data_IF_861207125955
#
_entry.id   IF_861207125955
#
_cell.length_a   1.000
_cell.length_b   1.000
_cell.length_c   1.000
_cell.angle_alpha   90.00
_cell.angle_beta   90.00
_cell.angle_gamma   90.00
#
_symmetry.space_group_name_H-M   'P 1'
#
loop_
_entity.id
_entity.type
_entity.pdbx_description
1 polymer ?
#
# COMPACT_ATOMS: atom_id res chain seq x y z
N UNK A 1 65.69 -27.73 -31.26
CA UNK A 1 65.23 -26.17 -30.65
C UNK A 1 64.05 -26.34 -30.84
N UNK A 2 63.19 -26.64 -29.68
CA UNK A 2 61.63 -26.12 -29.55
C UNK A 2 61.04 -25.04 -29.36
N UNK A 3 60.46 -23.95 -30.53
CA UNK A 3 59.81 -23.00 -29.82
C UNK A 3 58.47 -23.20 -29.39
N UNK A 4 58.25 -22.85 -28.21
CA UNK A 4 56.94 -22.69 -27.35
C UNK A 4 56.08 -21.48 -28.01
N UNK A 5 55.07 -21.11 -28.45
CA UNK A 5 54.43 -20.14 -28.60
C UNK A 5 53.45 -20.30 -27.55
N UNK A 6 53.62 -19.21 -26.35
CA UNK A 6 52.47 -18.97 -25.20
C UNK A 6 51.56 -17.93 -25.82
N UNK A 7 49.99 -18.61 -25.94
CA UNK A 7 48.64 -17.44 -25.80
C UNK A 7 48.48 -17.05 -24.93
N UNK A 8 48.71 -15.67 -24.52
CA UNK A 8 47.87 -15.17 -23.56
C UNK A 8 46.33 -14.91 -23.78
N UNK A 9 46.06 -15.40 -22.80
CA UNK A 9 44.28 -15.58 -22.70
C UNK A 9 44.36 -14.26 -22.31
N UNK A 10 43.58 -13.23 -22.29
CA UNK A 10 43.31 -11.84 -21.94
C UNK A 10 41.86 -11.98 -21.61
N UNK A 11 41.38 -12.39 -20.05
CA UNK A 11 40.14 -12.80 -19.98
C UNK A 11 39.65 -11.06 -19.27
N UNK A 12 38.56 -10.69 -20.45
CA UNK A 12 37.71 -9.51 -20.05
C UNK A 12 36.90 -9.69 -18.93
N UNK A 13 37.43 -9.04 -17.69
CA UNK A 13 36.28 -9.23 -16.50
C UNK A 13 35.21 -8.04 -17.20
N UNK A 14 34.07 -8.35 -17.31
CA UNK A 14 32.95 -7.58 -17.65
C UNK A 14 32.22 -6.99 -15.96
N UNK A 15 32.86 -5.82 -15.95
CA UNK A 15 32.14 -5.56 -14.54
C UNK A 15 30.36 -4.90 -14.76
N UNK A 16 29.81 -6.11 -14.31
CA UNK A 16 28.43 -5.79 -13.81
C UNK A 16 28.45 -4.30 -13.56
N UNK A 17 27.27 -3.66 -14.24
CA UNK A 17 26.60 -2.49 -13.81
C UNK A 17 25.55 -2.73 -12.65
N UNK A 18 25.75 -2.22 -11.45
CA UNK A 18 24.91 -2.87 -10.62
C UNK A 18 23.47 -2.35 -11.35
N UNK A 19 22.67 -2.86 -11.62
CA UNK A 19 21.10 -2.45 -11.75
C UNK A 19 20.77 -0.81 -10.92
N UNK A 20 20.95 -0.27 -10.95
CA UNK A 20 20.08 1.05 -10.36
C UNK A 20 18.57 0.82 -10.49
N UNK A 21 17.69 0.90 -9.49
CA UNK A 21 16.80 0.29 -9.86
C UNK A 21 16.22 2.02 -10.04
N UNK A 22 15.58 2.40 -10.84
CA UNK A 22 15.17 4.01 -10.52
C UNK A 22 13.70 3.50 -9.88
N UNK A 23 13.47 3.92 -9.29
CA UNK A 23 12.13 4.04 -8.22
C UNK A 23 11.41 5.45 -9.05
N UNK A 24 10.21 4.90 -9.75
CA UNK A 24 9.67 6.18 -10.74
C UNK A 24 9.67 7.47 -9.67
N UNK A 25 9.88 8.19 -11.22
CA UNK A 25 9.57 9.61 -10.72
C UNK A 25 8.43 9.71 -9.59
N UNK A 26 7.95 10.29 -8.40
CA UNK A 26 7.12 10.43 -7.50
C UNK A 26 5.95 11.12 -8.29
N UNK A 27 4.67 10.38 -8.20
CA UNK A 27 3.77 10.54 -8.65
C UNK A 27 1.97 10.84 -8.32
N UNK A 28 1.58 11.70 -8.36
CA UNK A 28 0.50 12.12 -8.05
C UNK A 28 -1.13 11.22 -8.76
N UNK A 29 -1.86 10.38 -8.02
CA UNK A 29 -3.37 10.08 -8.59
C UNK A 29 -3.73 10.98 -8.04
N UNK A 30 -5.30 11.29 -8.89
CA UNK A 30 -5.84 12.37 -8.36
C UNK A 30 -7.36 11.67 -8.56
N UNK A 31 -8.26 11.81 -7.71
CA UNK A 31 -9.83 11.70 -7.78
C UNK A 31 -10.02 9.76 -7.83
N UNK A 32 -9.13 9.47 -6.61
CA UNK A 32 -9.50 8.30 -6.17
C UNK A 32 -10.41 8.25 -5.40
N UNK A 33 -11.23 7.20 -5.34
CA UNK A 33 -12.30 6.58 -4.46
C UNK A 33 -11.54 5.83 -3.37
N UNK A 34 -11.49 5.79 -2.18
CA UNK A 34 -11.23 5.50 -0.84
C UNK A 34 -12.00 4.92 -0.21
N UNK A 35 -12.51 3.23 0.04
CA UNK A 35 -13.35 2.44 1.25
C UNK A 35 -12.40 2.26 2.07
N UNK A 36 -12.80 1.56 2.93
CA UNK A 36 -11.88 0.55 3.95
C UNK A 36 -12.75 -0.68 4.07
N UNK A 37 -11.87 -1.33 4.63
CA UNK A 37 -12.16 -2.85 4.84
C UNK A 37 -11.52 -3.49 6.17
N UNK A 38 -12.14 -4.57 7.20
CA UNK A 38 -11.75 -5.09 8.02
C UNK A 38 -12.02 -6.83 8.41
N UNK A 39 -11.55 -6.94 9.02
CA UNK A 39 -11.56 -8.63 9.71
C UNK A 39 -13.58 -9.01 9.07
N UNK A 40 -14.25 -8.28 9.41
CA UNK A 40 -15.40 -8.58 9.29
C UNK A 40 -16.19 -9.38 7.48
N UNK A 41 -15.96 -8.15 7.18
CA UNK A 41 -16.11 -8.17 5.89
C UNK A 41 -15.00 -8.75 4.64
N UNK A 42 -13.89 -8.66 5.43
CA UNK A 42 -12.44 -9.24 4.46
C UNK A 42 -13.27 -11.07 4.23
N UNK A 43 -12.65 -11.20 3.07
CA UNK A 43 -13.48 -12.47 2.20
C UNK A 43 -12.49 -13.68 2.31
N UNK A 44 -11.94 -15.21 3.09
CA UNK A 44 -13.20 -14.85 4.25
C UNK A 44 -13.11 -14.32 5.26
N UNK A 45 -13.80 -13.94 5.82
CA UNK A 45 -13.86 -12.88 7.26
C UNK A 45 -12.31 -14.07 8.01
N UNK A 46 -11.11 -12.57 7.99
CA UNK A 46 -9.87 -12.89 8.79
C UNK A 46 -9.21 -12.32 7.86
N UNK A 47 -8.21 -11.89 8.76
CA UNK A 47 -6.91 -11.07 8.23
C UNK A 47 -6.10 -11.80 7.30
N UNK A 48 -6.56 -12.51 6.05
CA UNK A 48 -5.55 -13.06 5.49
C UNK A 48 -5.90 -12.14 4.45
N UNK A 49 -4.85 -12.00 3.55
CA UNK A 49 -4.41 -11.20 2.15
C UNK A 49 -4.08 -12.22 1.00
N UNK A 50 -4.15 -11.55 0.08
CA UNK A 50 -4.31 -12.61 -1.10
C UNK A 50 -2.55 -12.47 -1.39
N UNK A 51 -1.74 -11.21 -1.42
CA UNK A 51 -0.85 -11.26 -1.83
C UNK A 51 0.79 -11.43 -0.94
N UNK A 52 0.58 -12.68 -0.57
CA UNK A 52 1.92 -12.90 0.60
C UNK A 52 3.26 -13.28 -0.10
N UNK A 53 3.54 -12.64 -1.37
CA UNK A 53 4.87 -12.11 -1.78
C UNK A 53 5.19 -10.97 -0.94
N UNK A 54 4.57 -10.38 -0.50
CA UNK A 54 5.32 -9.01 -0.05
C UNK A 54 5.87 -9.11 1.84
N UNK A 55 5.77 -10.41 1.94
CA UNK A 55 6.78 -10.91 3.16
C UNK A 55 5.96 -10.87 4.55
N UNK A 56 4.47 -10.75 4.29
CA UNK A 56 3.50 -11.12 5.28
C UNK A 56 2.12 -11.54 4.67
N UNK A 57 1.09 -12.20 5.28
CA UNK A 57 0.30 -13.35 5.19
C UNK A 57 -1.02 -12.89 5.86
N UNK A 58 -0.88 -11.78 6.71
CA UNK A 58 -1.69 -11.27 7.10
C UNK A 58 -2.26 -9.63 7.13
N UNK A 59 -2.90 -8.92 6.76
CA UNK A 59 -3.43 -7.75 6.72
C UNK A 59 -2.92 -6.69 8.15
N UNK A 60 -2.64 -5.49 7.79
CA UNK A 60 -2.44 -4.91 9.08
C UNK A 60 -1.37 -3.59 8.44
N UNK A 61 0.32 -3.50 9.83
CA UNK A 61 0.67 -2.55 9.55
C UNK A 61 0.30 -1.24 10.28
N UNK A 62 1.53 -0.05 10.58
CA UNK A 62 1.21 1.19 11.35
C UNK A 62 1.18 2.44 10.01
N UNK A 63 1.43 2.42 8.92
CA UNK A 63 1.62 2.88 7.81
C UNK A 63 2.55 3.89 7.94
N UNK A 64 3.47 3.57 7.94
CA UNK A 64 5.34 4.11 8.17
C UNK A 64 5.49 3.55 7.07
N UNK A 65 6.66 3.80 6.07
CA UNK A 65 7.36 3.64 4.96
C UNK A 65 7.62 2.24 4.96
N UNK A 66 8.33 1.82 6.13
CA UNK A 66 9.21 0.20 6.40
C UNK A 66 7.77 -0.56 6.85
N UNK A 67 6.71 -0.16 7.14
CA UNK A 67 5.74 -1.28 7.66
C UNK A 67 4.60 -0.53 7.09
N UNK A 68 3.78 -0.29 5.77
CA UNK A 68 2.85 0.35 5.13
C UNK A 68 1.61 -0.35 5.40
N UNK A 69 0.64 0.36 5.32
CA UNK A 69 -0.93 -0.52 5.81
C UNK A 69 -1.42 -1.37 4.37
N UNK A 70 -1.68 -2.19 4.92
CA UNK A 70 -2.17 -3.26 4.11
C UNK A 70 -3.63 -2.55 2.77
N UNK A 71 -3.30 -2.06 1.78
CA UNK A 71 -4.23 -1.80 0.73
C UNK A 71 -4.89 -2.87 0.01
N UNK A 72 -6.01 -3.14 -0.10
CA UNK A 72 -6.46 -3.73 -1.55
C UNK A 72 -6.98 -2.91 -2.52
N UNK A 73 -6.56 -3.57 -3.76
CA UNK A 73 -6.95 -2.67 -5.31
C UNK A 73 -7.80 -3.47 -6.53
N UNK A 74 -7.58 -3.15 -7.55
CA UNK A 74 -8.19 -4.00 -8.88
C UNK A 74 -6.67 -4.62 -8.82
N UNK A 75 -6.63 -5.39 -10.00
CA UNK A 75 -4.86 -6.16 -10.56
C UNK A 75 -5.08 -5.24 -11.23
N UNK A 76 -3.87 -4.31 -11.81
CA UNK A 76 -3.17 -3.79 -12.91
C UNK A 76 -3.67 -2.10 -12.07
N UNK A 77 -3.93 -2.40 -11.55
CA UNK A 77 -4.36 -0.47 -10.97
C UNK A 77 -3.31 -0.23 -10.37
N UNK A 78 -2.95 -0.64 -9.24
CA UNK A 78 -0.99 -1.13 -8.47
C UNK A 78 -0.71 -1.87 -8.94
N UNK A 79 0.98 -1.86 -9.17
CA UNK A 79 1.79 -3.20 -9.41
C UNK A 79 1.52 -4.02 -7.68
N UNK A 80 1.53 -5.59 -7.57
CA UNK A 80 1.36 -6.25 -6.61
C UNK A 80 2.60 -5.66 -5.23
N UNK A 81 3.05 -5.49 -4.21
CA UNK A 81 3.60 -5.25 -3.33
C UNK A 81 4.28 -3.45 -3.25
N UNK A 82 3.46 -2.72 -4.25
CA UNK A 82 4.33 -1.67 -4.92
C UNK A 82 3.24 -0.78 -3.21
N UNK A 83 3.91 0.18 -2.78
CA UNK A 83 3.68 1.54 -1.66
C UNK A 83 3.52 2.32 -2.11
N UNK A 84 2.10 3.10 -1.93
CA UNK A 84 1.93 4.33 -2.48
C UNK A 84 1.37 5.29 -0.72
N UNK A 85 1.21 6.82 -1.01
CA UNK A 85 1.32 7.48 0.18
C UNK A 85 -0.47 7.77 0.12
N UNK A 86 -1.04 8.13 0.95
CA UNK A 86 -2.12 8.47 1.24
C UNK A 86 -2.07 9.43 1.95
N UNK A 87 -2.69 10.95 1.31
CA UNK A 87 -2.74 11.85 2.19
C UNK A 87 -3.92 11.92 3.12
N UNK A 88 -4.86 11.50 2.77
CA UNK A 88 -5.99 11.65 3.65
C UNK A 88 -5.63 10.95 4.87
N UNK A 89 -4.66 9.85 4.66
CA UNK A 89 -4.65 9.05 6.22
C UNK A 89 -3.15 9.61 6.54
N UNK A 90 -2.28 10.30 6.26
CA UNK A 90 -0.95 10.60 6.35
C UNK A 90 -0.17 8.88 6.70
N UNK A 91 -0.65 8.12 5.59
CA UNK A 91 0.26 6.55 5.57
C UNK A 91 0.26 6.35 4.66
N UNK A 92 1.70 5.57 4.35
CA UNK A 92 2.28 4.80 3.06
C UNK A 92 0.95 3.11 3.75
N UNK A 93 0.72 2.80 2.22
CA UNK A 93 0.31 1.75 2.03
C UNK A 93 0.58 0.68 1.07
N UNK A 94 0.23 -0.46 1.29
CA UNK A 94 0.93 -0.97 0.08
C UNK A 94 -0.14 -2.11 -0.43
N UNK A 95 -0.08 -2.58 -1.73
CA UNK A 95 -1.25 -3.17 -2.38
C UNK A 95 -0.73 -4.49 -2.15
N UNK A 96 -1.82 -5.46 -1.42
CA UNK A 96 -1.29 -7.00 -0.75
C UNK A 96 -2.57 -7.59 -0.91
N UNK A 97 -3.84 -7.48 -1.11
CA UNK A 97 -4.88 -8.08 -1.30
C UNK A 97 -5.35 -7.68 -2.48
N UNK A 98 -6.56 -8.36 -2.68
CA UNK A 98 -7.70 -7.84 -3.51
C UNK A 98 -8.98 -7.46 -3.34
N UNK A 99 -9.93 -6.42 -3.85
CA UNK A 99 -10.75 -6.11 -3.62
C UNK A 99 -12.00 -5.91 -4.94
N UNK A 100 -13.06 -7.03 -5.16
CA UNK A 100 -14.11 -7.02 -6.29
C UNK A 100 -14.55 -5.95 -6.72
N UNK A 101 -15.11 -5.05 -5.70
CA UNK A 101 -15.82 -4.09 -6.28
C UNK A 101 -14.84 -2.83 -6.74
N UNK A 102 -13.60 -2.85 -6.56
CA UNK A 102 -12.01 -2.24 -6.95
C UNK A 102 -11.59 -2.53 -8.61
N UNK A 103 -12.41 -3.75 -8.49
CA UNK A 103 -12.38 -4.15 -9.90
C UNK A 103 -13.29 -3.72 -11.05
N UNK A 104 -14.70 -4.07 -10.28
CA UNK A 104 -15.67 -3.68 -11.27
C UNK A 104 -15.39 -1.92 -11.48
N UNK A 105 -14.67 -1.20 -10.55
CA UNK A 105 -14.60 0.49 -10.66
C UNK A 105 -13.39 0.89 -11.82
N UNK A 106 -12.51 -0.13 -11.32
CA UNK A 106 -11.43 0.36 -12.45
C UNK A 106 -11.57 -0.29 -13.64
N UNK A 107 -12.62 -1.24 -14.28
CA UNK A 107 -12.95 -0.99 -15.76
C UNK A 107 -13.97 -0.24 -16.20
N UNK A 108 -14.32 0.40 -15.47
CA UNK A 108 -14.71 1.63 -15.64
C UNK A 108 -14.58 3.00 -15.62
N UNK A 109 -12.77 2.66 -15.18
CA UNK A 109 -11.97 4.12 -15.24
C UNK A 109 -12.04 4.91 -14.32
N UNK A 110 -12.51 4.17 -12.99
CA UNK A 110 -12.61 4.63 -11.49
C UNK A 110 -11.33 4.33 -10.78
N UNK A 111 -10.25 5.02 -10.14
CA UNK A 111 -9.58 4.75 -9.17
C UNK A 111 -10.22 4.69 -7.87
N UNK A 112 -10.14 3.21 -7.36
CA UNK A 112 -10.74 2.67 -5.94
C UNK A 112 -9.52 2.02 -5.24
N UNK A 113 -9.31 2.69 -3.74
CA UNK A 113 -8.75 1.78 -2.91
C UNK A 113 -9.25 1.24 -2.20
N UNK A 114 -9.22 0.27 -1.28
CA UNK A 114 -9.77 -0.14 0.06
C UNK A 114 -8.83 -0.80 0.75
N UNK A 115 -8.78 0.05 2.39
CA UNK A 115 -7.86 0.26 3.28
C UNK A 115 -8.14 -0.62 4.21
N UNK A 116 -7.02 -1.51 5.14
CA UNK A 116 -7.17 -1.96 6.42
C UNK A 116 -7.68 -1.40 7.55
N UNK A 117 -8.55 -1.38 8.20
CA UNK A 117 -8.70 0.02 9.15
C UNK A 117 -8.49 -0.67 10.96
N UNK A 118 -8.52 -2.33 10.52
CA UNK A 118 -8.83 -3.64 11.79
C UNK A 118 -7.36 -3.90 12.47
N UNK A 119 -7.91 -4.79 13.91
CA UNK A 119 -7.05 -5.78 13.99
C UNK A 119 -6.70 -6.68 13.39
N UNK A 120 -5.91 -7.32 12.97
CA UNK A 120 -5.19 -9.10 12.65
C UNK A 120 -5.73 -10.00 13.38
N UNK A 121 -6.07 -9.74 14.77
CA UNK A 121 -6.62 -10.94 16.06
C UNK A 121 -8.10 -10.28 16.06
N UNK A 122 -8.76 -9.82 16.04
CA UNK A 122 -9.80 -9.44 16.23
C UNK A 122 -10.96 -8.83 15.49
N UNK A 123 -11.97 -9.43 15.50
CA UNK A 123 -13.71 -9.23 14.76
C UNK A 123 -13.90 -8.29 15.13
N UNK A 124 -14.56 -7.05 14.74
CA UNK A 124 -15.22 -5.76 15.32
C UNK A 124 -16.44 -5.83 15.38
N UNK A 125 -17.19 -6.53 14.16
CA UNK A 125 -17.83 -7.16 13.73
C UNK A 125 -18.65 -5.98 13.09
N UNK A 126 -20.37 -5.55 13.75
CA UNK A 126 -20.66 -4.31 13.10
C UNK A 126 -20.34 -3.09 13.38
N UNK A 127 -19.93 -2.79 14.94
CA UNK A 127 -18.99 -1.62 14.95
C UNK A 127 -17.66 -1.09 13.96
N UNK A 128 -17.14 -2.39 13.58
CA UNK A 128 -16.01 -2.24 12.65
C UNK A 128 -16.74 -2.07 11.11
N UNK A 129 -17.44 -2.51 10.75
CA UNK A 129 -18.44 -2.25 9.64
C UNK A 129 -18.99 -0.58 9.45
N UNK A 130 -19.47 -0.60 10.58
CA UNK A 130 -20.09 0.94 10.31
C UNK A 130 -19.17 1.65 10.60
N UNK A 131 -17.49 1.72 10.96
CA UNK A 131 -16.42 2.62 10.78
C UNK A 131 -15.97 2.72 9.51
N UNK A 132 -16.30 1.66 8.87
CA UNK A 132 -15.63 1.42 7.17
C UNK A 132 -16.45 2.01 6.49
N UNK A 133 -17.61 2.57 6.60
CA UNK A 133 -18.73 3.38 6.09
C UNK A 133 -18.39 4.80 6.05
N UNK A 134 -18.43 4.84 7.67
CA UNK A 134 -18.20 6.51 8.42
C UNK A 134 -16.71 6.94 7.46
N UNK A 135 -16.06 6.52 7.20
CA UNK A 135 -14.58 6.48 6.94
C UNK A 135 -14.42 6.63 5.44
N UNK A 136 -15.47 6.16 4.60
CA UNK A 136 -15.97 6.15 2.95
C UNK A 136 -15.49 7.59 2.50
N UNK A 137 -14.78 7.28 1.82
CA UNK A 137 -14.67 9.03 1.20
C UNK A 137 -13.65 9.13 -0.39
N UNK A 138 -14.16 10.10 -1.09
CA UNK A 138 -14.13 10.45 -3.17
C UNK A 138 -13.21 11.32 -3.06
N UNK A 139 -12.62 11.05 -3.95
CA UNK A 139 -12.05 12.45 -4.98
C UNK A 139 -10.59 13.13 -3.76
N UNK A 140 -9.62 11.56 -3.26
CA UNK A 140 -8.61 11.59 -2.64
C UNK A 140 -7.34 12.06 -3.38
N UNK A 141 -6.34 11.78 -3.07
CA UNK A 141 -5.17 11.95 -3.85
C UNK A 141 -4.43 10.78 -3.15
N UNK A 142 -3.37 9.93 -4.32
CA UNK A 142 -2.71 9.08 -3.46
C UNK A 142 -1.21 9.32 -4.29
N UNK A 143 0.05 9.22 -3.34
CA UNK A 143 1.32 9.43 -4.14
C UNK A 143 1.74 7.62 -4.74
N UNK A 144 2.02 7.09 -5.97
CA UNK A 144 3.10 6.45 -6.15
C UNK A 144 4.32 6.98 -6.21
N UNK A 145 5.49 5.62 -5.48
CA UNK A 145 6.85 5.56 -5.55
C UNK A 145 7.12 7.50 -4.80
N UNK A 146 6.10 7.04 -3.23
CA UNK A 146 6.28 8.71 -2.39
C UNK A 146 8.00 8.51 -1.85
N UNK A 147 8.36 9.77 -1.48
CA UNK A 147 9.26 10.04 -0.85
C UNK A 147 9.01 9.15 0.63
N UNK A 148 10.56 8.80 1.34
CA UNK A 148 10.12 7.87 2.74
C UNK A 148 10.11 8.45 3.85
N UNK A 149 9.90 9.63 3.42
CA UNK A 149 10.33 10.89 4.78
C UNK A 149 8.72 11.80 4.78
N UNK A 150 8.03 11.56 4.34
CA UNK A 150 6.61 12.46 4.68
C UNK A 150 5.74 11.88 5.58
N UNK A 151 5.32 12.48 6.81
CA UNK A 151 4.45 13.00 7.45
C UNK A 151 3.82 11.83 7.61
N UNK A 152 3.62 10.57 9.17
CA UNK A 152 3.50 9.79 8.91
C UNK A 152 2.42 9.86 10.45
N UNK A 153 0.90 9.05 10.76
CA UNK A 153 0.32 9.08 11.32
C UNK A 153 -0.38 8.17 11.32
N UNK A 154 0.52 7.41 13.16
CA UNK A 154 0.39 5.76 13.05
C UNK A 154 -0.96 5.63 13.66
N UNK A 155 -2.19 6.08 13.84
CA UNK A 155 -3.01 5.52 14.92
C UNK A 155 -3.81 5.12 14.08
N UNK A 156 -4.25 4.07 14.87
CA UNK A 156 -4.94 2.73 14.21
C UNK A 156 -6.61 3.42 13.71
N UNK A 157 -6.94 3.11 12.73
CA UNK A 157 -8.36 4.29 11.65
C UNK A 157 -9.67 3.15 13.15
N UNK A 158 -9.32 1.86 13.25
CA UNK A 158 -10.35 1.17 14.47
C UNK A 158 -9.61 0.69 15.58
N UNK A 159 -10.32 0.32 16.15
CA UNK A 159 -9.81 0.20 17.77
C UNK A 159 -10.70 -0.46 18.41
N UNK A 160 -10.57 -2.28 18.74
CA UNK A 160 -11.65 -2.62 19.44
C UNK A 160 -11.02 -2.98 20.78
N UNK A 161 -11.68 -2.07 21.70
CA UNK A 161 -11.04 -2.41 22.96
C UNK A 161 -12.37 -2.05 24.26
N UNK A 162 -12.28 -2.38 25.05
CA UNK A 162 -13.24 -1.52 25.78
C UNK A 162 -14.60 -0.83 25.51
N UNK A 163 -13.78 0.26 24.53
CA UNK A 163 -14.77 1.45 23.74
C UNK A 163 -14.17 1.40 22.58
N UNK A 164 -15.16 0.74 21.73
CA UNK A 164 -14.83 1.09 20.23
C UNK A 164 -14.56 2.26 19.59
N UNK A 165 -13.64 2.38 18.88
CA UNK A 165 -13.23 3.97 18.66
C UNK A 165 -13.07 4.22 17.25
N UNK A 166 -13.49 4.82 16.17
CA UNK A 166 -13.65 5.14 14.59
C UNK A 166 -12.63 6.34 14.32
N UNK A 167 -11.50 6.04 14.30
CA UNK A 167 -10.86 7.45 13.98
C UNK A 167 -11.19 8.56 13.08
N UNK A 168 -12.19 8.95 13.31
CA UNK A 168 -12.58 9.76 11.88
C UNK A 168 -11.60 10.95 11.95
N UNK A 169 -11.40 11.57 13.43
CA UNK A 169 -10.86 12.78 13.73
C UNK A 169 -8.95 12.70 13.20
N UNK A 170 -8.43 11.19 12.83
CA UNK A 170 -7.27 10.82 11.92
C UNK A 170 -7.30 10.73 10.49
N UNK A 171 -8.24 11.64 10.44
CA UNK A 171 -8.56 11.88 8.42
C UNK A 171 -7.86 13.61 8.40
N UNK A 172 -7.28 13.36 7.27
CA UNK A 172 -7.16 14.67 6.77
C UNK A 172 -7.03 15.53 5.05
N UNK A 173 -7.62 16.75 5.39
CA UNK A 173 -8.01 17.33 4.16
C UNK A 173 -7.25 18.37 3.14
N UNK A 174 -6.41 18.42 4.10
CA UNK A 174 -5.03 19.16 3.37
C UNK A 174 -4.06 18.88 2.84
N UNK A 175 -4.54 18.79 1.68
CA UNK A 175 -3.41 18.72 0.47
C UNK A 175 -2.18 19.61 1.08
N UNK A 176 -1.37 19.27 1.43
CA UNK A 176 -0.19 20.31 1.54
C UNK A 176 0.65 20.13 0.75
N UNK A 177 0.87 21.05 -0.36
CA UNK A 177 2.07 21.32 -1.71
C UNK A 177 3.53 21.13 -1.22
N UNK A 178 3.86 21.34 0.26
CA UNK A 178 4.94 20.90 0.34
C UNK A 178 5.25 19.68 1.38
N UNK A 179 4.39 18.87 1.00
CA UNK A 179 4.64 17.41 1.00
C UNK A 179 4.85 16.76 -0.32
N UNK A 180 4.95 17.14 -1.56
CA UNK A 180 4.76 16.58 -2.95
C UNK A 180 5.84 15.62 -3.45
N UNK A 181 5.79 14.96 -4.09
CA UNK A 181 6.55 14.71 -5.03
C UNK A 181 7.46 16.32 -5.51
#
# INVERSE_FOLDING_TARGET
MYSVLIFALIATTALARPKTSSHGQCQKVNNVKQTYFGYPDNSPPGPGIAYTQCGRSVAGGTGTYSDPLTLATANGELETCEVVYSYHLRKYLRHEDDCEACGNDWTSGIWHVDVWIGSNSVNGGQDQIDCEDTLTVGNQIILRNPPSNLPVDSTALYSYQAYPSCRTDHTYTAWNASSSC
#
